data_IF_167052099441
#
_entry.id   IF_167052099441
#
_cell.length_a   1.000
_cell.length_b   1.000
_cell.length_c   1.000
_cell.angle_alpha   90.00
_cell.angle_beta   90.00
_cell.angle_gamma   90.00
#
_symmetry.space_group_name_H-M   'P 1'
#
loop_
_entity.id
_entity.type
_entity.pdbx_description
1 polymer ?
#
# COMPACT_ATOMS: atom_id res chain seq x y z
N UNK A 1 12.25 -13.36 38.20
CA UNK A 1 13.25 -12.90 36.75
C UNK A 1 12.06 -13.11 36.20
N UNK A 2 10.61 -12.71 35.79
CA UNK A 2 9.78 -12.90 34.96
C UNK A 2 10.18 -11.92 33.87
N UNK A 3 10.86 -12.51 32.33
CA UNK A 3 11.28 -11.59 31.20
C UNK A 3 9.66 -11.87 30.77
N UNK A 4 9.37 -9.85 30.93
CA UNK A 4 8.13 -9.56 30.34
C UNK A 4 8.65 -9.17 28.93
N UNK A 5 8.30 -10.25 27.82
CA UNK A 5 8.67 -10.05 26.18
C UNK A 5 7.89 -8.81 26.01
N UNK A 6 8.69 -8.06 25.31
CA UNK A 6 8.48 -6.92 25.38
C UNK A 6 7.26 -6.51 23.79
N UNK A 7 6.03 -5.88 24.01
CA UNK A 7 5.23 -5.38 23.41
C UNK A 7 4.96 -5.73 21.79
N UNK A 8 6.07 -5.32 21.40
CA UNK A 8 6.87 -5.63 20.05
C UNK A 8 7.32 -6.92 19.83
N UNK A 9 7.66 -7.76 20.07
CA UNK A 9 8.26 -9.44 20.38
C UNK A 9 6.72 -9.56 20.18
N UNK A 10 5.64 -9.58 21.05
CA UNK A 10 4.46 -10.48 20.98
C UNK A 10 3.96 -9.73 19.71
N UNK A 11 3.82 -8.68 19.34
CA UNK A 11 2.97 -8.31 18.13
C UNK A 11 3.84 -9.40 16.65
N UNK A 12 5.07 -9.09 16.84
CA UNK A 12 5.84 -10.04 15.94
C UNK A 12 5.43 -11.68 16.02
N UNK A 13 5.36 -12.06 16.92
CA UNK A 13 4.81 -13.08 17.03
C UNK A 13 3.21 -13.49 17.33
N UNK A 14 2.32 -12.38 17.21
CA UNK A 14 1.39 -12.63 16.70
C UNK A 14 0.67 -12.46 15.45
N UNK A 15 1.34 -11.88 14.49
CA UNK A 15 1.61 -11.71 12.90
C UNK A 15 2.27 -12.95 12.10
N UNK A 16 3.17 -13.44 12.70
CA UNK A 16 3.90 -14.81 12.41
C UNK A 16 2.92 -15.97 12.80
N UNK A 17 2.06 -16.22 13.59
CA UNK A 17 0.93 -16.93 14.19
C UNK A 17 -0.46 -17.11 13.32
N UNK A 18 -0.67 -15.91 13.67
CA UNK A 18 -2.46 -15.57 13.06
C UNK A 18 -2.46 -15.41 11.42
N UNK A 19 -3.42 -15.97 10.74
CA UNK A 19 -3.47 -15.37 9.24
C UNK A 19 -4.00 -14.26 9.20
N UNK A 20 -2.34 -13.08 8.62
CA UNK A 20 -3.13 -12.07 8.48
C UNK A 20 -3.76 -11.73 7.69
N UNK A 21 -4.61 -10.52 7.83
CA UNK A 21 -5.84 -9.81 7.15
C UNK A 21 -5.26 -8.19 6.80
N UNK A 22 -5.21 -8.30 5.33
CA UNK A 22 -4.66 -7.37 4.52
C UNK A 22 -6.11 -6.71 3.88
N UNK A 23 -6.18 -5.18 4.85
CA UNK A 23 -7.53 -3.78 3.72
C UNK A 23 -7.08 -3.44 2.95
N UNK A 24 -7.50 -3.10 1.64
CA UNK A 24 -6.76 -2.07 0.66
C UNK A 24 -8.24 -1.26 0.60
N UNK A 25 -8.09 0.11 1.61
CA UNK A 25 -9.05 0.88 1.64
C UNK A 25 -9.14 1.91 0.23
N UNK A 26 -10.14 1.69 -0.63
CA UNK A 26 -10.31 2.62 -2.17
C UNK A 26 -9.70 1.73 -2.74
N UNK A 27 -9.98 0.14 -2.46
CA UNK A 27 -8.98 -1.04 -3.45
C UNK A 27 -9.37 -1.05 -4.89
N UNK A 28 -11.24 -0.71 -5.04
CA UNK A 28 -11.92 -0.60 -6.36
C UNK A 28 -10.96 -0.27 -7.37
N UNK A 29 -10.04 0.25 -6.99
CA UNK A 29 -9.82 1.25 -8.24
C UNK A 29 -8.22 0.14 -9.13
N UNK A 30 -7.91 0.63 -10.59
CA UNK A 30 -6.53 -0.20 -10.74
C UNK A 30 -5.77 -0.58 -9.70
N UNK A 31 -5.25 0.16 -9.42
CA UNK A 31 -4.13 0.35 -8.34
C UNK A 31 -4.01 -0.91 -6.72
N UNK A 32 -5.55 -0.31 -6.36
CA UNK A 32 -5.97 -1.22 -5.06
C UNK A 32 -6.20 -2.68 -5.80
N UNK A 33 -6.95 -2.70 -6.84
CA UNK A 33 -7.19 -3.97 -6.66
C UNK A 33 -6.05 -4.68 -7.70
N UNK A 34 -5.29 -4.03 -8.06
CA UNK A 34 -3.91 -5.13 -8.83
C UNK A 34 -2.80 -5.04 -7.64
N UNK A 35 -3.15 -4.57 -6.50
CA UNK A 35 -2.35 -5.30 -5.45
C UNK A 35 -3.15 -6.04 -4.42
N UNK A 36 -4.35 -5.96 -4.44
CA UNK A 36 -5.04 -6.82 -3.55
C UNK A 36 -5.38 -8.64 -4.46
N UNK A 37 -5.20 -8.28 -5.60
CA UNK A 37 -5.25 -9.33 -6.38
C UNK A 37 -4.07 -10.30 -6.49
N UNK A 38 -3.29 -9.84 -6.80
CA UNK A 38 -1.51 -9.88 -6.44
C UNK A 38 -1.21 -10.93 -4.85
N UNK A 39 -1.80 -9.92 -3.99
CA UNK A 39 -1.37 -10.73 -2.47
C UNK A 39 -1.95 -11.81 -2.23
N UNK A 40 -3.61 -11.50 -2.57
CA UNK A 40 -4.60 -12.58 -2.46
C UNK A 40 -3.92 -14.25 -3.30
N UNK A 41 -3.60 -14.22 -4.77
CA UNK A 41 -2.99 -15.12 -5.10
C UNK A 41 -1.64 -15.63 -4.19
N UNK A 42 -1.07 -14.68 -3.87
CA UNK A 42 0.06 -15.34 -2.50
C UNK A 42 -0.21 -15.88 -1.26
N UNK A 43 -1.82 -16.44 -1.20
CA UNK A 43 -2.28 -16.87 -0.27
C UNK A 43 -2.60 -15.97 0.70
N UNK A 44 -2.36 -14.59 1.10
CA UNK A 44 -2.79 -13.34 1.57
C UNK A 44 -4.44 -13.28 1.77
N UNK A 45 -5.07 -12.91 2.87
CA UNK A 45 -6.35 -13.09 3.40
C UNK A 45 -6.83 -11.16 2.96
N UNK A 46 -7.90 -11.18 2.04
CA UNK A 46 -7.45 -9.80 1.54
C UNK A 46 -9.09 -9.28 2.04
N UNK A 47 -9.08 -7.98 1.99
CA UNK A 47 -10.33 -7.08 2.01
C UNK A 47 -10.42 -6.34 0.98
N UNK A 48 -11.15 -5.72 -0.05
CA UNK A 48 -11.43 -4.85 -0.88
C UNK A 48 -11.82 -3.95 -0.65
N UNK A 49 -11.88 -2.77 0.12
CA UNK A 49 -12.23 -1.42 0.78
C UNK A 49 -13.11 -0.95 -0.34
N UNK A 50 -14.38 -0.14 -0.32
CA UNK A 50 -14.51 0.91 -0.86
C UNK A 50 -15.75 2.11 0.04
N UNK A 51 -15.88 3.02 -0.64
CA UNK A 51 -16.91 3.95 -0.11
C UNK A 51 -18.38 3.61 0.03
N UNK A 52 -18.63 2.23 -1.33
CA UNK A 52 -19.89 2.00 -1.31
C UNK A 52 -19.14 0.59 -1.41
N UNK A 53 -20.09 -0.39 -0.23
CA UNK A 53 -19.83 -1.86 -0.40
C UNK A 53 -20.23 -2.04 -1.60
N UNK A 54 -21.53 -2.33 -2.06
CA UNK A 54 -21.85 -2.53 -3.20
C UNK A 54 -20.68 -2.63 -4.20
N UNK A 55 -19.97 -1.91 -4.37
CA UNK A 55 -19.19 -0.93 -5.53
C UNK A 55 -17.60 -2.50 -5.26
N UNK A 56 -17.20 -2.67 -4.08
CA UNK A 56 -16.36 -3.84 -3.74
C UNK A 56 -16.87 -5.37 -3.89
N UNK A 57 -18.07 -5.62 -3.11
CA UNK A 57 -18.69 -6.72 -3.68
C UNK A 57 -18.53 -7.13 -5.42
N UNK A 58 -19.53 -6.58 -6.34
CA UNK A 58 -18.95 -6.69 -7.60
C UNK A 58 -17.78 -6.38 -8.11
N UNK A 59 -16.84 -5.67 -7.84
CA UNK A 59 -15.55 -5.83 -8.19
C UNK A 59 -14.84 -7.28 -7.50
N UNK A 60 -14.99 -7.21 -6.76
CA UNK A 60 -14.45 -8.89 -6.22
C UNK A 60 -14.88 -10.19 -7.39
N UNK A 61 -16.41 -9.79 -7.47
CA UNK A 61 -16.75 -11.00 -7.90
C UNK A 61 -16.65 -10.84 -9.43
N UNK A 62 -16.79 -9.79 -10.08
CA UNK A 62 -15.74 -10.30 -11.30
C UNK A 62 -14.23 -10.14 -11.43
N UNK A 63 -13.50 -10.21 -10.10
CA UNK A 63 -12.12 -10.40 -9.99
C UNK A 63 -12.27 -12.31 -9.99
N UNK A 64 -12.74 -12.82 -9.20
CA UNK A 64 -12.84 -13.67 -8.92
C UNK A 64 -13.89 -14.75 -10.31
N UNK A 65 -14.33 -14.72 -11.25
CA UNK A 65 -14.54 -14.78 -12.49
C UNK A 65 -13.65 -14.45 -13.57
N UNK A 66 -12.62 -13.63 -13.28
CA UNK A 66 -11.69 -13.06 -14.40
C UNK A 66 -10.30 -14.03 -13.89
N UNK A 67 -10.04 -14.52 -13.10
CA UNK A 67 -9.29 -15.36 -11.99
C UNK A 67 -9.30 -16.54 -11.29
N UNK A 68 -10.46 -17.18 -12.01
CA UNK A 68 -10.74 -18.46 -11.75
C UNK A 68 -9.90 -19.35 -11.49
N UNK A 69 -8.78 -19.54 -12.26
CA UNK A 69 -7.88 -20.73 -11.88
C UNK A 69 -6.79 -19.92 -10.47
N UNK A 70 -7.36 -19.38 -10.23
CA UNK A 70 -6.54 -19.14 -8.97
C UNK A 70 -7.56 -18.89 -7.70
N UNK A 71 -6.78 -19.49 -6.12
CA UNK A 71 -7.80 -19.82 -5.09
C UNK A 71 -7.63 -17.98 -4.75
N UNK A 72 -8.78 -16.87 -4.84
CA UNK A 72 -8.34 -15.86 -4.27
C UNK A 72 -9.12 -15.77 -2.85
N UNK A 73 -8.08 -15.97 -1.96
CA UNK A 73 -8.95 -15.58 -0.93
C UNK A 73 -9.34 -14.06 -0.72
N UNK A 74 -10.44 -13.18 -1.48
CA UNK A 74 -10.49 -12.10 -1.36
C UNK A 74 -11.72 -11.62 -0.89
N UNK A 75 -12.15 -10.88 -0.15
CA UNK A 75 -13.69 -10.30 -0.15
C UNK A 75 -13.66 -9.19 -0.07
N UNK A 76 -15.24 -8.19 -0.57
CA UNK A 76 -15.30 -6.79 -0.67
C UNK A 76 -16.02 -6.58 0.69
N UNK A 77 -15.87 -5.25 1.17
CA UNK A 77 -16.58 -4.35 2.40
C UNK A 77 -16.53 -3.00 2.23
N UNK A 78 -17.29 -1.98 2.86
CA UNK A 78 -17.25 -0.59 3.39
C UNK A 78 -15.91 -0.65 3.50
N UNK A 79 -14.98 0.46 3.23
CA UNK A 79 -13.90 1.05 4.03
C UNK A 79 -13.52 0.94 5.39
N UNK A 80 -14.67 1.40 5.82
CA UNK A 80 -14.87 1.52 7.90
C UNK A 80 -14.52 -0.34 8.25
N UNK A 81 -15.67 -0.96 7.35
CA UNK A 81 -15.70 -1.84 7.98
C UNK A 81 -14.60 -2.68 7.23
N UNK A 82 -13.50 -2.53 6.34
CA UNK A 82 -12.54 -3.09 6.01
C UNK A 82 -11.02 -2.92 6.86
N UNK A 83 -11.51 -1.70 7.41
CA UNK A 83 -10.29 -0.84 7.92
C UNK A 83 -10.43 -1.52 9.49
N UNK A 84 -11.80 -1.52 10.05
CA UNK A 84 -12.26 -2.59 11.62
C UNK A 84 -11.55 -4.09 11.30
N UNK A 85 -11.43 -4.47 10.29
CA UNK A 85 -11.28 -6.43 10.09
C UNK A 85 -9.91 -6.20 9.95
N UNK A 86 -9.51 -5.43 9.06
CA UNK A 86 -7.54 -5.68 8.54
C UNK A 86 -6.09 -5.06 9.91
N UNK A 87 -5.59 -6.87 9.68
CA UNK A 87 -4.33 -6.17 10.69
C UNK A 87 -3.43 -4.92 9.93
N UNK A 88 -3.77 -5.20 8.71
CA UNK A 88 -2.51 -4.29 7.78
C UNK A 88 -3.36 -3.47 7.14
N UNK A 89 -3.51 -2.27 7.28
CA UNK A 89 -4.61 -0.98 6.29
C UNK A 89 -3.04 -0.86 5.05
N UNK A 90 -3.67 -0.66 3.52
CA UNK A 90 -3.42 -0.60 2.07
C UNK A 90 -3.76 0.59 1.88
N UNK A 91 -3.92 2.40 1.90
CA UNK A 91 -4.66 3.12 1.57
C UNK A 91 -4.15 3.51 -0.15
N UNK A 92 -5.29 3.44 -1.09
CA UNK A 92 -5.05 3.95 -2.47
C UNK A 92 -5.99 4.54 -3.34
N UNK A 93 -6.33 5.64 -2.41
CA UNK A 93 -7.22 6.29 -2.96
C UNK A 93 -6.29 7.61 -3.31
N UNK A 94 -7.27 8.45 -4.09
CA UNK A 94 -6.71 9.70 -4.60
C UNK A 94 -6.21 11.10 -3.55
N UNK A 95 -5.43 11.71 -3.71
CA UNK A 95 -5.24 12.73 -2.84
C UNK A 95 -6.19 13.34 -2.99
N UNK A 96 -7.29 13.94 -3.10
CA UNK A 96 -8.44 14.61 -2.94
C UNK A 96 -9.15 13.64 -2.22
N UNK A 97 -9.35 12.24 -2.25
CA UNK A 97 -9.98 11.52 -1.13
C UNK A 97 -9.24 11.66 0.08
N UNK A 98 -7.69 11.21 -0.06
CA UNK A 98 -7.01 10.69 0.85
C UNK A 98 -7.44 11.21 2.59
N UNK A 99 -7.71 12.37 2.94
CA UNK A 99 -8.18 13.11 3.67
C UNK A 99 -9.61 12.70 4.25
N UNK A 100 -10.62 12.83 3.79
CA UNK A 100 -11.62 12.32 4.15
C UNK A 100 -11.90 10.89 4.75
N UNK A 101 -11.07 9.93 3.67
CA UNK A 101 -10.91 8.31 3.83
C UNK A 101 -10.21 8.45 5.51
N UNK A 102 -8.94 8.83 5.41
CA UNK A 102 -8.18 8.91 6.56
C UNK A 102 -9.01 8.76 7.84
N UNK A 103 -9.80 10.11 8.15
CA UNK A 103 -10.50 10.67 8.67
C UNK A 103 -11.55 9.48 9.43
N UNK A 104 -11.80 9.02 8.34
CA UNK A 104 -13.75 8.08 8.63
C UNK A 104 -13.26 6.42 8.78
N UNK A 105 -11.76 6.23 8.84
CA UNK A 105 -11.40 5.13 9.29
C UNK A 105 -10.39 4.98 10.38
N UNK A 106 -10.25 6.44 11.22
CA UNK A 106 -9.32 7.20 12.44
C UNK A 106 -9.33 5.89 13.11
N UNK A 107 -10.71 5.60 13.80
CA UNK A 107 -10.61 5.23 15.39
C UNK A 107 -10.71 3.67 14.44
N UNK A 108 -10.52 3.18 13.85
CA UNK A 108 -10.50 1.63 13.29
C UNK A 108 -8.69 1.52 13.14
N UNK A 109 -7.69 2.63 13.02
CA UNK A 109 -6.14 2.28 13.11
C UNK A 109 -5.47 2.31 14.55
N UNK A 110 -6.34 2.14 15.46
CA UNK A 110 -5.14 1.91 16.76
C UNK A 110 -4.57 0.54 16.71
N UNK A 111 -2.98 1.58 16.68
CA UNK A 111 -1.89 0.49 16.98
C UNK A 111 -1.81 -0.34 15.17
N UNK A 112 -2.50 -0.03 14.07
CA UNK A 112 -2.40 -0.78 13.02
C UNK A 112 -1.04 -0.15 12.27
N UNK A 113 -0.83 -1.13 11.29
CA UNK A 113 0.27 -0.64 10.02
C UNK A 113 -0.56 -0.32 9.39
N UNK A 114 -0.44 1.02 8.83
CA UNK A 114 -0.99 1.75 7.64
C UNK A 114 0.24 1.82 6.60
N UNK A 115 -0.21 1.39 5.27
CA UNK A 115 0.71 1.60 4.31
C UNK A 115 0.11 2.57 3.21
N UNK A 116 0.39 3.97 2.70
CA UNK A 116 -0.03 4.72 2.03
C UNK A 116 0.48 4.72 0.71
N UNK A 117 0.13 4.35 0.13
CA UNK A 117 0.02 4.18 -1.87
C UNK A 117 -0.09 5.87 -2.16
N UNK A 118 -0.58 7.42 -1.44
CA UNK A 118 -1.26 7.98 -2.38
C UNK A 118 0.07 9.23 -2.86
N UNK A 119 -0.32 9.83 -3.97
CA UNK A 119 1.06 10.49 -4.34
C UNK A 119 -0.11 12.09 -4.85
N UNK A 120 0.55 12.95 -4.08
CA UNK A 120 0.21 14.44 -4.90
C UNK A 120 0.54 14.64 -6.20
N UNK A 121 -0.22 14.14 -6.78
CA UNK A 121 -0.05 14.79 -8.39
C UNK A 121 -1.48 16.25 -8.84
N UNK A 122 -1.05 16.58 -9.49
CA UNK A 122 -1.81 17.51 -10.19
C UNK A 122 -3.42 17.21 -10.61
N UNK A 123 -3.27 16.59 -11.14
CA UNK A 123 -4.64 15.41 -11.04
C UNK A 123 -5.81 15.95 -9.93
N UNK A 124 -5.14 16.48 -8.81
CA UNK A 124 -5.89 16.40 -7.77
C UNK A 124 -6.86 17.56 -7.69
N UNK A 125 -6.41 18.36 -8.71
CA UNK A 125 -6.71 20.41 -9.06
C UNK A 125 -6.66 20.30 -10.24
N UNK A 126 -7.06 19.31 -11.20
CA UNK A 126 -7.11 19.22 -12.80
C UNK A 126 -5.57 19.53 -13.31
N UNK A 127 -4.71 18.99 -13.26
CA UNK A 127 -3.58 19.23 -13.72
C UNK A 127 -3.08 18.08 -14.21
N UNK A 128 -1.84 17.83 -14.79
CA UNK A 128 -0.94 16.89 -15.23
C UNK A 128 -0.68 15.83 -14.15
N UNK A 129 -1.05 14.50 -14.78
CA UNK A 129 -0.54 13.51 -13.84
C UNK A 129 0.94 13.17 -13.64
N UNK A 130 2.14 14.34 -14.00
CA UNK A 130 3.47 13.92 -14.32
C UNK A 130 4.08 15.26 -13.71
N UNK A 131 2.84 16.04 -12.96
CA UNK A 131 3.57 17.18 -11.99
C UNK A 131 3.17 16.76 -10.76
N UNK A 132 3.52 16.77 -10.06
CA UNK A 132 3.88 16.80 -8.14
C UNK A 132 2.98 18.14 -7.61
N UNK A 133 2.04 18.39 -6.63
CA UNK A 133 1.85 19.13 -5.66
C UNK A 133 2.43 18.70 -4.43
N UNK A 134 3.24 19.83 -3.72
CA UNK A 134 3.98 20.23 -2.69
C UNK A 134 2.78 20.51 -1.39
N UNK A 135 2.89 19.51 -0.18
CA UNK A 135 2.02 19.29 0.30
C UNK A 135 2.57 20.55 2.14
N UNK A 136 1.55 21.20 2.89
CA UNK A 136 2.24 21.67 3.89
C UNK A 136 2.55 20.57 4.89
N UNK A 137 2.25 19.20 4.73
CA UNK A 137 2.54 18.06 5.63
C UNK A 137 4.16 17.35 4.99
N UNK A 138 4.28 18.68 3.79
CA UNK A 138 5.74 17.68 3.48
C UNK A 138 5.45 16.65 2.39
N UNK A 139 4.54 15.01 2.46
CA UNK A 139 3.94 14.02 2.16
C UNK A 139 2.53 13.86 2.12
N UNK A 140 2.01 13.10 1.18
CA UNK A 140 0.89 12.38 1.51
C UNK A 140 1.09 11.62 2.49
N UNK A 141 1.82 10.70 2.92
CA UNK A 141 2.55 9.70 4.41
C UNK A 141 2.45 10.13 5.09
N UNK A 142 2.88 11.66 5.31
CA UNK A 142 3.23 12.62 6.57
C UNK A 142 1.99 13.25 6.43
N UNK A 143 0.94 13.83 6.10
CA UNK A 143 -0.37 13.87 6.16
C UNK A 143 -0.96 12.47 7.05
N UNK A 144 -1.37 12.01 5.98
CA UNK A 144 -1.74 10.48 7.10
C UNK A 144 -1.31 10.56 8.25
N UNK A 145 -0.29 10.28 8.40
CA UNK A 145 0.73 10.22 10.34
C UNK A 145 -0.07 11.03 10.80
N UNK A 146 0.06 12.42 10.45
CA UNK A 146 -0.91 13.93 11.36
C UNK A 146 -1.76 13.44 11.76
N UNK A 147 -2.75 13.37 10.08
CA UNK A 147 -4.61 12.46 10.72
C UNK A 147 -4.60 11.84 11.74
N UNK A 148 -3.73 10.46 11.51
CA UNK A 148 -3.84 8.95 12.70
C UNK A 148 -2.56 9.72 13.90
N UNK A 149 -2.78 10.82 14.32
CA UNK A 149 -1.80 11.21 15.66
C UNK A 149 -2.41 10.62 16.48
N UNK A 150 -1.94 10.36 17.76
CA UNK A 150 -2.55 9.91 18.68
C UNK A 150 -3.33 8.23 18.80
N UNK A 151 -3.54 7.85 17.62
CA UNK A 151 -4.18 6.04 17.38
C UNK A 151 -3.02 5.45 17.98
N UNK A 152 -1.68 5.92 17.80
CA UNK A 152 -0.45 4.24 18.00
C UNK A 152 -0.37 3.77 16.23
N UNK A 153 -1.44 4.21 15.45
CA UNK A 153 -0.73 3.57 14.13
C UNK A 153 0.70 3.50 13.65
N UNK A 154 1.03 2.80 13.13
CA UNK A 154 2.52 2.50 11.73
C UNK A 154 2.09 3.01 10.78
N UNK A 155 2.62 4.41 10.37
CA UNK A 155 2.60 5.12 8.97
C UNK A 155 3.43 4.17 8.12
N UNK A 156 3.91 3.99 6.63
CA UNK A 156 4.66 3.49 5.94
C UNK A 156 4.26 4.16 4.78
N UNK A 157 5.14 5.26 4.20
CA UNK A 157 4.90 5.11 2.58
C UNK A 157 5.92 3.87 1.98
N UNK A 158 4.38 3.26 0.82
CA UNK A 158 5.12 2.30 -0.19
C UNK A 158 3.96 2.26 -1.25
N UNK A 159 4.16 1.55 -2.39
CA UNK A 159 3.35 1.25 -3.63
C UNK A 159 3.62 2.44 -4.40
N UNK A 160 3.97 3.71 -3.86
CA UNK A 160 4.07 4.69 -4.44
C UNK A 160 4.39 4.49 -6.11
N UNK A 161 5.80 3.65 -6.11
CA UNK A 161 6.46 3.73 -7.59
C UNK A 161 6.73 2.62 -8.50
N UNK A 162 5.37 1.71 -8.04
CA UNK A 162 5.02 0.86 -8.89
C UNK A 162 3.73 1.08 -9.61
N UNK A 163 4.00 0.96 -11.15
CA UNK A 163 2.84 1.24 -12.01
C UNK A 163 1.38 0.45 -11.75
N UNK A 164 0.45 0.74 -11.47
CA UNK A 164 -0.65 0.26 -12.26
C UNK A 164 -1.08 -0.96 -12.97
N UNK A 165 -0.45 -0.69 -14.41
CA UNK A 165 -0.40 -1.39 -15.10
C UNK A 165 0.29 -2.75 -15.12
N UNK A 166 1.41 -2.72 -14.30
CA UNK A 166 2.09 -3.87 -13.53
C UNK A 166 1.58 -4.78 -12.88
N UNK A 167 1.02 -4.25 -12.12
CA UNK A 167 -0.18 -4.85 -10.56
C UNK A 167 -0.88 -5.46 -11.54
N UNK A 168 -1.63 -4.81 -12.53
CA UNK A 168 -3.19 -5.46 -12.92
C UNK A 168 -2.65 -6.56 -14.54
N UNK A 169 -1.13 -6.67 -14.70
CA UNK A 169 -0.88 -7.85 -15.72
C UNK A 169 -0.51 -8.84 -15.07
N UNK A 170 -1.15 -9.79 -14.72
CA UNK A 170 -1.27 -10.54 -13.60
C UNK A 170 -1.22 -12.04 -15.07
N UNK A 171 -0.46 -12.82 -15.00
CA UNK A 171 0.77 -13.41 -14.23
C UNK A 171 2.12 -12.73 -13.89
N UNK A 172 2.24 -12.09 -15.28
CA UNK A 172 3.71 -11.58 -15.33
C UNK A 172 4.07 -11.35 -13.87
N UNK A 173 5.73 -11.42 -13.67
CA UNK A 173 6.52 -10.60 -12.47
C UNK A 173 6.53 -9.04 -12.45
N UNK A 174 6.54 -8.40 -11.39
CA UNK A 174 7.21 -7.17 -11.68
C UNK A 174 8.72 -7.09 -11.54
N UNK A 175 9.55 -6.40 -12.63
CA UNK A 175 10.81 -6.30 -12.26
C UNK A 175 11.04 -4.82 -11.83
N UNK A 176 10.56 -4.31 -10.68
CA UNK A 176 10.81 -3.12 -10.36
C UNK A 176 11.04 -3.18 -8.46
N UNK A 177 11.99 -2.29 -7.75
CA UNK A 177 11.76 -1.91 -6.74
C UNK A 177 10.43 -1.24 -6.08
N UNK A 178 10.42 -1.63 -5.13
CA UNK A 178 8.65 -0.84 -4.06
C UNK A 178 9.91 -0.07 -2.91
N UNK A 179 9.97 1.15 -3.27
CA UNK A 179 10.57 1.87 -2.01
C UNK A 179 9.64 2.08 -0.61
N UNK A 180 10.20 1.51 0.52
CA UNK A 180 9.62 2.83 1.56
C UNK A 180 9.94 3.07 2.23
N UNK A 181 9.27 4.32 3.17
CA UNK A 181 9.31 4.82 4.23
C UNK A 181 9.07 4.94 5.30
N UNK A 182 9.09 4.73 7.00
CA UNK A 182 8.26 4.83 8.02
C UNK A 182 9.20 5.27 9.21
N UNK A 183 9.12 5.48 10.41
CA UNK A 183 9.67 5.62 11.40
C UNK A 183 9.69 4.17 12.21
N UNK A 184 8.90 3.46 12.17
CA UNK A 184 9.00 2.40 12.85
C UNK A 184 9.30 1.15 12.53
N UNK A 185 10.54 0.78 13.01
CA UNK A 185 11.44 -0.36 11.81
C UNK A 185 10.78 -1.82 11.76
N UNK A 186 9.75 -2.12 12.88
CA UNK A 186 9.04 -3.34 12.64
C UNK A 186 8.27 -3.93 11.96
N UNK A 187 7.18 -2.41 12.07
CA UNK A 187 6.30 -2.33 10.69
C UNK A 187 6.94 -2.11 9.43
N UNK A 188 7.74 -1.49 9.16
CA UNK A 188 8.80 -1.89 8.05
C UNK A 188 8.95 -2.98 7.44
N UNK A 189 9.50 -3.79 8.72
CA UNK A 189 9.96 -5.45 8.08
C UNK A 189 8.61 -5.94 7.69
N UNK A 190 7.63 -5.38 8.88
CA UNK A 190 6.18 -6.53 8.90
C UNK A 190 5.89 -6.19 6.80
N UNK A 191 6.19 -4.72 6.65
CA UNK A 191 5.17 -4.10 5.23
C UNK A 191 6.56 -4.50 4.45
N UNK A 192 7.78 -5.09 4.45
CA UNK A 192 8.95 -5.81 3.37
C UNK A 192 7.92 -7.07 3.16
N UNK A 193 8.03 -8.05 4.27
CA UNK A 193 7.86 -8.88 4.18
C UNK A 193 6.36 -9.71 3.36
N UNK A 194 5.54 -8.23 3.68
CA UNK A 194 4.22 -8.46 2.49
C UNK A 194 4.47 -8.41 1.30
N UNK A 195 5.28 -6.75 0.98
CA UNK A 195 5.54 -6.77 -0.17
C UNK A 195 6.22 -7.63 -1.17
N UNK A 196 7.17 -8.21 -0.39
CA UNK A 196 7.99 -9.06 -1.00
C UNK A 196 7.39 -10.27 -1.39
N UNK A 197 5.78 -10.79 -0.91
CA UNK A 197 5.08 -11.53 -1.49
C UNK A 197 4.99 -11.62 -2.80
N UNK A 198 4.95 -10.25 -3.48
CA UNK A 198 4.44 -10.05 -5.06
C UNK A 198 5.86 -10.74 -6.17
N UNK A 199 5.96 -11.42 -6.97
CA UNK A 199 6.81 -11.68 -7.85
C UNK A 199 7.71 -10.51 -8.64
N UNK A 200 8.47 -10.69 -8.52
CA UNK A 200 9.73 -9.97 -8.56
C UNK A 200 9.76 -8.61 -8.48
N UNK A 201 8.77 -8.40 -7.19
CA UNK A 201 9.37 -6.67 -6.39
C UNK A 201 10.45 -7.28 -5.07
N UNK A 202 11.32 -6.03 -5.27
CA UNK A 202 12.08 -6.13 -4.27
C UNK A 202 11.77 -4.87 -3.41
N UNK A 203 11.50 -5.21 -1.68
CA UNK A 203 11.33 -4.05 -0.95
C UNK A 203 12.93 -3.04 -0.71
N UNK A 204 12.86 -1.85 -0.87
CA UNK A 204 13.96 -1.15 -0.35
C UNK A 204 13.59 -0.08 0.46
N UNK A 205 13.97 -0.34 2.11
CA UNK A 205 13.93 0.58 3.14
C UNK A 205 14.79 1.44 2.65
N UNK A 206 14.23 2.87 2.67
CA UNK A 206 14.89 4.12 2.41
C UNK A 206 14.76 4.66 3.77
N UNK A 207 14.63 4.74 4.66
CA UNK A 207 14.39 4.99 6.04
C UNK A 207 13.56 6.04 7.07
N UNK A 208 13.41 6.66 7.07
CA UNK A 208 12.43 7.46 8.50
C UNK A 208 11.29 7.85 7.67
N UNK A 209 10.23 8.15 7.62
CA UNK A 209 8.61 8.41 6.97
C UNK A 209 8.69 9.83 5.97
N UNK A 210 10.06 11.02 6.47
CA UNK A 210 10.33 12.24 5.81
C UNK A 210 10.86 11.78 4.35
N UNK A 211 11.50 10.73 4.01
CA UNK A 211 11.75 9.74 2.91
C UNK A 211 10.70 9.76 2.07
N UNK A 212 9.40 9.51 2.35
CA UNK A 212 8.27 9.33 1.52
C UNK A 212 8.13 11.17 0.72
N UNK A 213 8.41 12.02 1.05
CA UNK A 213 8.77 13.52 0.31
C UNK A 213 9.43 13.09 -1.48
N UNK A 214 10.59 12.23 -1.51
CA UNK A 214 11.21 12.02 -2.42
C UNK A 214 10.68 10.57 -2.96
N UNK A 215 10.31 9.65 -2.60
CA UNK A 215 9.45 8.72 -2.94
C UNK A 215 8.61 9.14 -3.91
N UNK A 216 7.32 9.74 -3.56
CA UNK A 216 6.38 10.36 -4.12
C UNK A 216 6.61 10.91 -5.15
N UNK A 217 8.13 11.92 -5.42
CA UNK A 217 8.12 11.99 -6.29
C UNK A 217 8.70 11.98 -7.60
N UNK A 218 9.22 10.63 -6.92
CA UNK A 218 9.63 9.29 -8.09
C UNK A 218 8.22 8.81 -9.15
N UNK A 219 6.77 9.14 -8.44
CA UNK A 219 5.73 9.06 -9.37
C UNK A 219 5.40 9.47 -10.73
N UNK A 220 5.46 10.67 -10.68
CA UNK A 220 5.43 11.74 -11.50
C UNK A 220 6.27 11.38 -12.71
N UNK A 221 7.63 11.01 -12.36
CA UNK A 221 8.84 10.98 -12.96
C UNK A 221 8.60 9.77 -14.43
N UNK A 222 8.35 8.56 -13.28
CA UNK A 222 7.92 7.30 -13.66
C UNK A 222 6.80 8.05 -14.87
N UNK A 223 5.81 8.34 -14.65
CA UNK A 223 4.58 9.06 -15.61
C UNK A 223 4.97 9.84 -16.86
N UNK A 224 5.47 10.09 -16.65
CA UNK A 224 6.78 11.43 -17.53
C UNK A 224 7.23 10.47 -18.40
N UNK A 225 7.94 10.04 -17.89
CA UNK A 225 8.48 8.30 -18.84
C UNK A 225 8.16 7.74 -19.58
N UNK A 226 7.20 7.16 -19.26
CA UNK A 226 6.01 6.39 -20.15
C UNK A 226 5.70 7.04 -20.94
N UNK A 227 4.87 7.95 -20.98
CA UNK A 227 4.49 9.38 -22.06
C UNK A 227 5.19 9.37 -23.06
N UNK A 228 6.90 9.85 -22.21
CA UNK A 228 7.71 9.82 -23.25
C UNK A 228 7.93 8.93 -23.88
N UNK A 229 8.31 7.61 -23.62
CA UNK A 229 8.74 6.75 -24.06
C UNK A 229 7.83 5.63 -24.61
N UNK A 230 6.64 6.22 -24.86
CA UNK A 230 5.15 5.34 -24.90
C UNK A 230 5.12 4.13 -24.20
N UNK A 231 5.41 4.09 -22.97
CA UNK A 231 5.36 2.61 -22.33
C UNK A 231 4.08 2.71 -21.07
N UNK A 232 4.06 1.55 -20.83
CA UNK A 232 3.18 1.66 -19.59
C UNK A 232 3.56 0.52 -18.02
N UNK A 233 4.66 0.94 -18.28
CA UNK A 233 5.73 -0.22 -17.56
C UNK A 233 6.62 -0.20 -17.26
N UNK A 234 7.43 1.77 -17.06
CA UNK A 234 8.21 2.33 -16.45
C UNK A 234 8.32 1.82 -15.02
N UNK A 235 9.04 1.40 -14.16
CA UNK A 235 9.90 1.07 -12.97
C UNK A 235 10.93 1.68 -12.46
N UNK A 236 11.45 1.15 -11.18
CA UNK A 236 12.40 1.86 -10.68
C UNK A 236 13.95 0.21 -10.37
N UNK A 237 14.79 -0.26 -10.75
CA UNK A 237 15.72 -1.03 -9.71
C UNK A 237 16.97 0.10 -9.04
N UNK A 238 17.30 0.01 -8.07
CA UNK A 238 17.87 0.68 -7.04
C UNK A 238 19.42 -0.74 -7.45
N UNK A 239 20.84 -0.25 -8.59
CA UNK A 239 21.81 -0.95 -8.09
C UNK A 239 22.47 -0.77 -6.92
N UNK A 240 23.37 -1.85 -7.10
CA UNK A 240 24.79 -1.54 -5.58
C UNK A 240 24.18 -1.73 -4.24
N UNK A 241 22.80 -2.19 -3.86
CA UNK A 241 22.64 -2.38 -2.59
C UNK A 241 22.34 -3.96 -2.23
N UNK A 242 23.11 -4.37 -1.64
CA UNK A 242 23.31 -5.51 -0.93
C UNK A 242 21.34 -6.19 -0.74
N UNK A 243 20.91 -7.41 -0.95
CA UNK A 243 19.52 -8.11 -0.21
C UNK A 243 19.29 -7.91 1.08
N UNK A 244 18.51 -7.51 1.89
CA UNK A 244 18.38 -7.32 3.11
C UNK A 244 18.79 -8.45 3.68
N UNK A 245 18.93 -10.18 3.12
CA UNK A 245 18.81 -11.23 3.81
C UNK A 245 20.94 -11.56 3.78
N UNK A 246 21.66 -11.10 2.96
CA UNK A 246 22.74 -11.30 2.87
C UNK A 246 23.58 -10.14 4.15
#
# INVERSE_FOLDING_TARGET
>A
MYNILSKDFLQKLYFRRHKMIVSVIGGTGPQGLGIALRLAIEGVEVIVGSRKEEKALDVVAEAKEKYADYDLNIRGLANEDAAKEGDILILTVPLAAQKPTVESIKEFCTDKIVLDATVPLETAIGGKPFRFIDLMEGSAAERTASILKGTGAKVICAFCNISNSHLSNIPEEIDCDCLIAGDDKEAKEIAAELINKIPGVRTIDTGILEKSRIIEKITPLLIGLNIKYKSHYGGLRITGIPKLDE
#
